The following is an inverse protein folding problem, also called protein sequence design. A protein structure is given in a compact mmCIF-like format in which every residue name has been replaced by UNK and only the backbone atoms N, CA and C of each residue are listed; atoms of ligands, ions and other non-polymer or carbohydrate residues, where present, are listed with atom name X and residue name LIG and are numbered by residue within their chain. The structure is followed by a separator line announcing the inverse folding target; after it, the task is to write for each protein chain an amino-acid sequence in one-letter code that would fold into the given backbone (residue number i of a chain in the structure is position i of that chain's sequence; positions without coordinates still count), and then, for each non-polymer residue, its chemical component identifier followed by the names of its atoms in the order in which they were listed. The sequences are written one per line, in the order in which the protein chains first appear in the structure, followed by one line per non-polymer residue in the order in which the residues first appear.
data_IF_381927254853
#
_entry.id   IF_381927254853
#
_cell.length_a   1.000
_cell.length_b   1.000
_cell.length_c   1.000
_cell.angle_alpha   90.00
_cell.angle_beta   90.00
_cell.angle_gamma   90.00
#
_symmetry.space_group_name_H-M   'P 1'
#
loop_
_entity.id
_entity.type
_entity.pdbx_description
1 polymer ?
#
# COMPACT_ATOMS: atom_id res chain seq x y z
N UNK A 1 3.82 29.63 0.86
CA UNK A 1 5.17 28.37 1.18
C UNK A 1 5.95 29.33 1.68
N UNK A 2 6.85 28.90 3.11
CA UNK A 2 7.64 30.21 3.42
C UNK A 2 9.24 29.40 2.83
N UNK A 3 10.21 30.19 3.12
CA UNK A 3 11.42 29.54 2.70
C UNK A 3 12.35 28.14 3.28
N UNK A 4 11.42 28.19 4.32
CA UNK A 4 11.62 26.99 5.23
C UNK A 4 10.89 25.83 4.76
N UNK A 5 9.90 25.50 4.20
CA UNK A 5 8.93 24.75 3.85
C UNK A 5 9.45 24.47 2.58
N UNK A 6 10.31 25.09 1.72
CA UNK A 6 10.89 24.67 0.07
C UNK A 6 11.74 24.34 0.19
N UNK A 7 12.79 24.60 1.22
CA UNK A 7 14.13 23.76 1.74
C UNK A 7 13.75 22.37 2.19
N UNK A 8 12.78 22.40 3.26
CA UNK A 8 11.87 21.29 3.73
C UNK A 8 12.17 20.08 2.58
N UNK A 9 10.95 20.75 1.65
CA UNK A 9 10.48 19.54 0.24
C UNK A 9 12.00 19.13 -0.54
N UNK A 10 12.49 20.04 -0.36
CA UNK A 10 13.95 19.73 -1.66
C UNK A 10 14.45 18.68 -1.27
N UNK A 11 14.79 18.11 0.51
CA UNK A 11 15.41 17.07 0.52
C UNK A 11 14.42 16.13 0.45
N UNK A 12 13.48 15.56 -0.52
CA UNK A 12 12.84 14.57 -0.88
C UNK A 12 13.76 13.71 -1.92
N UNK A 13 14.66 14.82 -2.54
CA UNK A 13 15.80 14.39 -3.88
C UNK A 13 16.94 13.47 -3.51
N UNK A 14 16.93 13.16 -2.23
CA UNK A 14 17.83 12.76 -1.66
C UNK A 14 17.03 10.58 -1.31
N UNK A 15 15.78 10.41 -1.46
CA UNK A 15 15.14 9.14 -1.61
C UNK A 15 14.73 9.25 -3.18
N UNK A 16 14.67 7.93 -3.64
CA UNK A 16 13.92 7.39 -4.74
C UNK A 16 12.31 7.63 -4.38
N UNK A 17 11.92 8.72 -5.24
CA UNK A 17 10.21 9.06 -5.45
C UNK A 17 9.63 8.84 -6.99
N UNK A 18 8.91 8.88 -7.03
CA UNK A 18 7.97 8.98 -8.15
C UNK A 18 6.49 9.52 -8.45
N UNK A 19 5.80 10.10 -9.73
CA UNK A 19 4.43 10.63 -9.34
C UNK A 19 3.47 9.44 -9.50
N UNK A 20 2.59 9.62 -8.49
CA UNK A 20 1.34 9.52 -8.74
C UNK A 20 0.42 10.43 -9.17
N UNK A 21 -0.76 9.75 -9.83
CA UNK A 21 -1.98 10.10 -10.29
C UNK A 21 -2.53 11.23 -9.62
N UNK A 22 -2.66 12.77 -10.09
CA UNK A 22 -3.58 13.85 -9.17
C UNK A 22 -4.74 13.33 -8.57
N UNK A 23 -4.77 14.01 -7.29
CA UNK A 23 -5.53 13.78 -6.23
C UNK A 23 -5.74 12.23 -6.31
N UNK A 24 -5.01 11.10 -6.12
CA UNK A 24 -4.99 9.75 -5.80
C UNK A 24 -3.38 9.80 -5.35
N UNK A 25 -3.60 8.50 -5.31
CA UNK A 25 -2.50 7.16 -4.64
C UNK A 25 -1.68 6.78 -5.93
N UNK A 26 -2.64 6.32 -6.82
CA UNK A 26 -2.22 5.31 -7.92
C UNK A 26 -1.06 5.96 -8.33
N UNK A 27 0.15 5.17 -8.91
CA UNK A 27 1.56 5.24 -9.30
C UNK A 27 0.79 5.74 -10.84
N UNK A 28 1.51 6.73 -11.57
CA UNK A 28 1.28 7.72 -13.09
C UNK A 28 2.56 7.36 -14.15
N UNK A 29 3.04 6.22 -13.16
CA UNK A 29 4.49 4.96 -14.16
C UNK A 29 3.88 3.81 -14.54
N UNK A 30 4.65 3.45 -15.50
CA UNK A 30 4.52 2.05 -15.84
C UNK A 30 4.85 1.08 -14.91
N UNK A 31 5.39 1.06 -14.14
CA UNK A 31 6.02 -0.43 -13.64
C UNK A 31 5.54 0.07 -11.93
N UNK A 32 4.92 0.96 -11.38
CA UNK A 32 4.42 1.76 -10.36
C UNK A 32 5.73 2.40 -9.68
N UNK A 33 5.62 2.11 -7.98
CA UNK A 33 7.09 2.23 -7.23
C UNK A 33 8.20 1.94 -7.81
N UNK A 34 8.25 0.85 -8.59
CA UNK A 34 9.49 0.01 -9.32
C UNK A 34 10.26 1.54 -10.20
N UNK A 35 9.42 2.70 -10.67
CA UNK A 35 10.45 3.52 -11.70
C UNK A 35 11.17 4.53 -10.96
N UNK A 36 11.05 4.34 -9.22
CA UNK A 36 11.08 5.35 -8.21
C UNK A 36 12.42 5.83 -8.79
N UNK A 37 12.58 6.88 -8.62
CA UNK A 37 14.76 7.39 -8.93
C UNK A 37 14.60 8.58 -7.61
N UNK A 38 16.01 8.58 -7.40
CA UNK A 38 16.89 9.63 -6.60
C UNK A 38 16.78 11.15 -7.81
N UNK A 39 16.82 11.85 -6.91
CA UNK A 39 17.31 13.17 -7.68
C UNK A 39 16.42 13.39 -7.93
N UNK A 40 14.81 13.24 -7.58
CA UNK A 40 13.43 13.93 -8.50
C UNK A 40 12.97 15.52 -7.84
N UNK A 41 13.22 16.03 -8.65
CA UNK A 41 12.59 17.63 -8.19
C UNK A 41 10.93 17.16 -7.82
N UNK A 42 10.99 17.15 -6.17
CA UNK A 42 9.35 16.37 -5.74
C UNK A 42 8.32 18.03 -6.19
N UNK A 43 8.77 19.16 -5.83
CA UNK A 43 8.08 19.92 -6.13
C UNK A 43 7.71 20.59 -7.35
N UNK A 44 8.69 20.54 -8.43
CA UNK A 44 8.37 20.37 -9.92
C UNK A 44 7.16 18.89 -10.36
N UNK A 45 7.33 17.88 -9.71
CA UNK A 45 6.62 16.77 -9.60
C UNK A 45 4.96 17.45 -9.49
N UNK A 46 5.24 17.59 -8.41
CA UNK A 46 3.47 18.61 -8.03
C UNK A 46 3.10 19.78 -8.81
N UNK A 47 3.67 20.72 -9.54
CA UNK A 47 3.50 21.35 -9.45
C UNK A 47 3.06 21.06 -11.58
N UNK A 48 3.32 20.04 -11.80
CA UNK A 48 3.12 19.23 -13.55
C UNK A 48 1.81 18.06 -12.94
N UNK A 49 0.82 18.67 -11.70
CA UNK A 49 -0.29 17.90 -11.74
C UNK A 49 0.12 16.69 -10.86
N UNK A 50 1.09 16.04 -10.41
CA UNK A 50 1.50 14.78 -10.05
C UNK A 50 1.60 15.04 -8.83
N UNK A 51 1.04 13.90 -7.91
CA UNK A 51 1.31 13.94 -6.31
C UNK A 51 2.13 12.87 -6.18
N UNK A 52 3.85 13.65 -5.35
CA UNK A 52 4.48 12.53 -5.56
C UNK A 52 4.49 11.80 -4.24
N UNK A 53 5.47 10.50 -4.33
CA UNK A 53 5.38 9.18 -3.60
C UNK A 53 6.75 8.65 -3.47
N UNK A 54 6.89 8.07 -2.12
CA UNK A 54 8.45 7.96 -2.03
C UNK A 54 8.06 6.01 -1.67
N UNK A 55 9.25 5.49 -2.31
CA UNK A 55 9.41 3.84 -2.29
C UNK A 55 9.97 3.61 -1.13
N UNK A 56 9.45 3.34 -0.24
CA UNK A 56 10.28 3.04 1.18
C UNK A 56 11.34 1.93 1.60
N UNK A 57 11.65 1.50 0.06
CA UNK A 57 12.41 0.28 0.41
C UNK A 57 14.03 0.79 -0.43
N UNK A 58 13.67 1.20 -1.42
CA UNK A 58 14.49 1.93 -2.58
C UNK A 58 15.29 3.04 -1.95
N UNK A 59 14.21 3.86 -0.80
CA UNK A 59 15.29 5.07 -0.12
C UNK A 59 15.56 4.32 0.88
N UNK A 60 15.54 3.08 1.33
CA UNK A 60 16.13 2.79 2.65
C UNK A 60 15.78 3.16 3.86
N UNK A 61 14.20 3.24 3.57
CA UNK A 61 13.41 3.89 5.10
C UNK A 61 11.67 2.62 5.41
N UNK A 62 11.70 2.52 6.77
CA UNK A 62 10.87 2.15 7.00
C UNK A 62 9.71 3.39 7.94
N UNK A 63 8.21 3.09 7.71
CA UNK A 63 7.52 4.32 8.00
C UNK A 63 6.05 3.80 8.85
N UNK A 64 6.01 3.77 10.28
CA UNK A 64 5.19 3.61 10.79
C UNK A 64 3.84 4.14 10.81
N UNK A 65 3.11 4.00 9.70
CA UNK A 65 1.93 4.41 9.58
C UNK A 65 0.85 4.45 10.59
N UNK A 66 0.47 5.42 11.10
CA UNK A 66 -0.68 5.79 12.30
C UNK A 66 -1.70 5.97 11.58
N UNK A 67 -2.82 5.58 12.03
CA UNK A 67 -4.00 5.91 11.35
C UNK A 67 -5.43 6.19 12.19
N UNK A 68 -6.14 7.76 12.23
CA UNK A 68 -7.15 7.93 13.18
C UNK A 68 -8.41 8.21 12.73
N UNK A 69 -8.63 7.23 11.90
CA UNK A 69 -9.85 7.31 10.69
C UNK A 69 -10.46 6.66 11.42
N UNK A 70 -11.08 5.83 12.78
CA UNK A 70 -11.60 5.12 13.49
C UNK A 70 -11.57 6.24 14.57
N UNK A 71 -12.98 7.14 15.15
CA UNK A 71 -13.17 7.33 16.04
C UNK A 71 -12.92 6.63 17.67
N UNK A 72 -12.44 5.38 17.85
CA UNK A 72 -12.29 4.79 18.42
C UNK A 72 -10.42 4.25 18.30
N UNK A 73 -9.89 4.77 17.22
CA UNK A 73 -8.26 4.50 16.98
C UNK A 73 -7.59 4.41 18.52
N UNK A 74 -6.93 3.73 18.92
CA UNK A 74 -5.71 3.49 19.72
C UNK A 74 -4.83 3.75 19.76
N UNK A 75 -4.58 4.07 18.34
CA UNK A 75 -3.00 4.22 17.49
C UNK A 75 -1.51 4.85 18.38
N UNK A 76 -2.13 6.01 18.94
CA UNK A 76 -0.81 6.45 19.58
C UNK A 76 -0.58 5.91 21.06
N UNK A 77 -1.59 5.45 21.90
CA UNK A 77 -2.19 4.34 23.00
C UNK A 77 -1.14 3.53 22.79
N UNK A 78 -1.61 2.51 21.68
CA UNK A 78 -0.63 1.52 21.47
C UNK A 78 0.87 1.64 21.37
N UNK A 79 0.90 2.25 20.44
CA UNK A 79 2.28 3.04 20.59
C UNK A 79 3.39 3.10 21.56
N UNK A 80 2.68 4.11 22.42
CA UNK A 80 3.03 4.25 23.81
C UNK A 80 3.27 3.05 24.96
N UNK A 81 1.83 2.62 24.66
CA UNK A 81 2.19 1.22 25.30
C UNK A 81 3.08 0.17 24.88
N UNK A 82 3.80 0.09 23.63
CA UNK A 82 4.91 -0.65 23.41
C UNK A 82 6.21 -0.21 23.71
N UNK A 83 6.24 1.07 23.65
CA UNK A 83 7.18 1.84 24.42
C UNK A 83 7.48 1.47 25.78
N UNK A 84 6.52 1.46 26.62
CA UNK A 84 6.86 0.96 27.92
C UNK A 84 6.84 -0.60 27.88
N UNK A 85 6.50 -1.64 27.26
CA UNK A 85 6.69 -2.78 27.32
C UNK A 85 8.10 -2.92 26.75
N UNK A 86 8.64 -2.05 25.65
CA UNK A 86 10.25 -2.50 25.10
C UNK A 86 11.25 -1.78 26.00
N UNK A 87 11.04 -0.89 26.74
CA UNK A 87 11.47 0.15 27.46
C UNK A 87 11.96 1.27 26.86
N UNK A 88 11.80 1.01 25.29
CA UNK A 88 12.67 2.37 24.72
C UNK A 88 11.89 2.92 24.05
N UNK A 89 11.80 4.07 24.37
CA UNK A 89 10.98 5.33 23.08
C UNK A 89 11.07 5.32 21.78
N UNK A 90 10.34 5.81 20.88
CA UNK A 90 10.65 5.82 19.69
C UNK A 90 11.77 7.42 19.25
N UNK A 91 12.94 7.33 19.08
CA UNK A 91 13.64 9.01 18.26
C UNK A 91 12.81 9.65 17.71
N UNK A 92 13.28 10.72 18.14
CA UNK A 92 12.28 12.10 17.00
C UNK A 92 13.01 11.52 15.40
N UNK A 93 12.30 11.39 14.61
CA UNK A 93 12.27 11.20 13.18
C UNK A 93 11.57 11.95 12.32
N UNK A 94 11.77 12.60 10.84
CA UNK A 94 10.90 12.81 10.24
C UNK A 94 9.48 12.94 10.30
N UNK A 95 8.66 12.98 10.40
CA UNK A 95 7.18 13.02 11.05
C UNK A 95 6.34 14.35 10.03
N UNK A 96 5.62 12.87 9.02
CA UNK A 96 4.25 14.00 8.04
C UNK A 96 3.01 13.38 8.23
N UNK A 97 2.17 14.50 8.79
CA UNK A 97 0.32 14.29 8.21
C UNK A 97 0.37 14.00 7.14
N UNK A 98 -0.87 12.98 7.35
CA UNK A 98 -1.73 12.65 6.22
C UNK A 98 -2.15 13.53 5.08
N UNK A 99 -2.87 13.76 4.53
CA UNK A 99 -3.79 14.69 3.71
C UNK A 99 -5.24 14.68 4.51
N UNK A 100 -5.71 13.43 4.66
CA UNK A 100 -6.86 13.36 5.97
C UNK A 100 -7.09 14.36 6.89
N UNK A 101 -6.04 14.45 7.52
CA UNK A 101 -5.74 14.86 8.69
C UNK A 101 -5.77 14.22 9.81
N UNK A 102 -6.02 12.54 9.45
CA UNK A 102 -6.43 11.57 10.60
C UNK A 102 -5.30 10.80 10.32
N UNK A 103 -4.11 10.97 10.42
CA UNK A 103 -2.95 9.88 9.98
C UNK A 103 -1.33 10.57 10.24
N UNK A 104 -0.25 9.97 10.61
CA UNK A 104 0.88 10.52 10.86
C UNK A 104 1.59 9.32 9.74
N UNK A 105 2.74 9.51 9.20
CA UNK A 105 3.88 9.08 8.74
C UNK A 105 5.20 9.47 9.45
N UNK A 106 5.58 8.46 10.52
CA UNK A 106 6.88 8.18 11.18
C UNK A 106 8.20 7.54 10.27
N UNK A 107 9.19 8.56 9.71
CA UNK A 107 9.55 8.04 8.97
C UNK A 107 11.23 7.54 9.39
N UNK A 108 11.82 6.69 9.80
CA UNK A 108 13.11 5.65 10.22
C UNK A 108 13.99 5.46 9.15
N UNK A 109 15.06 5.68 9.71
CA UNK A 109 16.23 4.65 8.38
C UNK A 109 15.95 3.36 8.35
N UNK A 110 15.81 2.72 7.44
CA UNK A 110 16.20 1.00 7.47
C UNK A 110 17.60 0.77 6.96
N UNK A 111 18.41 -0.13 7.75
CA UNK A 111 19.49 -0.45 7.06
C UNK A 111 19.45 -1.96 6.58
N UNK A 112 18.23 -2.27 5.85
CA UNK A 112 18.01 -3.34 4.94
C UNK A 112 17.94 -4.65 5.83
N UNK A 113 17.19 -3.90 7.31
CA UNK A 113 17.33 -5.22 8.70
C UNK A 113 15.87 -5.73 8.06
N UNK A 114 15.24 -5.22 7.62
CA UNK A 114 13.96 -5.32 7.93
C UNK A 114 12.74 -6.19 6.49
N UNK A 115 12.74 -6.90 6.36
CA UNK A 115 11.90 -8.12 5.69
C UNK A 115 10.36 -7.93 5.90
N UNK A 116 9.96 -7.29 6.71
CA UNK A 116 8.45 -7.41 7.71
C UNK A 116 7.89 -6.10 7.62
N UNK A 117 6.87 -6.96 7.33
CA UNK A 117 5.22 -6.37 7.26
C UNK A 117 4.77 -6.14 8.82
N UNK A 118 4.57 -5.56 9.22
CA UNK A 118 4.09 -5.89 11.07
C UNK A 118 3.02 -4.90 10.83
N UNK A 119 1.75 -4.91 12.32
CA UNK A 119 1.06 -4.15 12.74
C UNK A 119 1.77 -3.74 13.58
N UNK A 120 1.65 -2.72 14.74
CA UNK A 120 1.58 -2.16 16.08
C UNK A 120 -0.15 -2.16 16.19
N UNK A 121 -0.66 -2.91 17.54
CA UNK A 121 -2.12 -2.65 17.67
C UNK A 121 -2.84 -2.70 16.09
N UNK A 122 -4.19 -2.39 16.34
CA UNK A 122 -5.12 -2.26 15.25
C UNK A 122 -4.81 -0.83 13.85
N UNK A 123 -4.25 0.02 14.62
CA UNK A 123 -4.50 1.15 13.96
C UNK A 123 -2.50 1.96 13.24
N UNK A 124 -1.91 0.94 13.69
CA UNK A 124 -0.21 1.31 12.77
C UNK A 124 -0.01 0.51 12.08
N UNK A 125 0.30 0.94 10.66
CA UNK A 125 1.36 -0.08 9.73
C UNK A 125 2.55 -0.27 9.91
N UNK A 126 3.33 -0.98 9.71
CA UNK A 126 5.01 -1.17 9.57
C UNK A 126 5.14 -1.36 8.00
N UNK A 127 5.51 -0.30 7.42
CA UNK A 127 5.80 -0.04 6.04
C UNK A 127 7.05 0.06 5.48
N UNK A 128 7.85 -1.20 4.65
CA UNK A 128 9.26 -1.40 4.81
C UNK A 128 9.50 -1.43 3.25
N UNK A 129 8.25 -1.95 2.72
CA UNK A 129 8.04 -2.21 1.45
C UNK A 129 7.28 -1.15 0.70
N UNK A 130 7.01 -1.56 -0.72
CA UNK A 130 5.71 -0.19 -1.19
C UNK A 130 6.60 1.10 -1.05
N UNK A 131 5.23 1.94 -0.81
CA UNK A 131 5.56 3.43 -0.92
C UNK A 131 4.50 4.00 0.16
N UNK A 132 4.78 5.54 0.70
CA UNK A 132 4.30 6.44 1.01
C UNK A 132 3.66 7.43 0.31
N UNK A 133 2.74 8.52 0.15
CA UNK A 133 2.73 9.68 -0.15
C UNK A 133 3.19 10.54 0.53
N UNK A 134 4.10 11.38 0.20
CA UNK A 134 4.77 12.33 0.38
C UNK A 134 4.28 13.75 0.25
N UNK A 135 4.79 14.54 1.09
CA UNK A 135 4.70 16.05 1.04
C UNK A 135 5.62 16.72 -0.33
N UNK A 136 4.89 17.67 -1.22
CA UNK A 136 3.16 18.15 -0.92
C UNK A 136 2.01 17.32 -1.30
N UNK A 137 2.15 16.22 -1.93
CA UNK A 137 0.66 15.63 -2.62
C UNK A 137 -0.28 16.39 -1.85
N UNK A 138 -1.39 15.84 -2.36
CA UNK A 138 -2.90 16.71 -2.28
C UNK A 138 -4.06 15.63 -2.12
N UNK A 139 -4.64 15.67 -1.39
CA UNK A 139 -5.85 14.42 -1.80
C UNK A 139 -6.91 15.36 -1.39
N UNK A 140 -8.23 15.47 -2.24
CA UNK A 140 -9.29 15.83 -1.57
C UNK A 140 -8.90 17.19 -1.13
N UNK A 141 -8.45 17.66 -1.81
CA UNK A 141 -7.93 19.48 -1.56
C UNK A 141 -7.28 19.68 -0.32
N UNK A 142 -6.42 18.66 0.02
CA UNK A 142 -5.73 18.59 1.35
C UNK A 142 -4.57 18.20 1.25
N UNK A 143 -2.97 18.69 1.64
CA UNK A 143 -2.10 18.40 1.60
C UNK A 143 -1.14 17.13 2.85
N UNK A 144 -0.24 16.28 2.09
CA UNK A 144 0.65 15.94 2.96
C UNK A 144 1.41 16.99 3.79
N UNK A 145 1.67 17.11 5.21
CA UNK A 145 2.48 18.64 5.62
C UNK A 145 3.59 17.63 6.52
N UNK A 146 4.76 18.19 6.29
CA UNK A 146 5.85 17.73 6.92
C UNK A 146 5.53 18.40 8.36
N UNK A 147 5.38 17.88 9.63
CA UNK A 147 4.91 18.59 10.90
C UNK A 147 6.58 18.48 12.01
N UNK A 148 7.23 17.77 11.84
CA UNK A 148 8.52 17.28 12.52
C UNK A 148 9.38 16.31 12.18
N UNK A 149 10.41 16.76 12.72
CA UNK A 149 11.93 16.07 11.98
C UNK A 149 13.01 16.58 11.19
N UNK A 150 12.82 17.92 11.31
CA UNK A 150 13.50 18.59 10.39
C UNK A 150 14.59 19.64 11.62
N UNK A 151 15.87 19.52 11.12
CA UNK A 151 17.02 20.20 11.78
C UNK A 151 17.13 21.58 12.05
N UNK A 152 17.89 22.71 12.70
CA UNK A 152 18.38 24.25 12.61
C UNK A 152 18.42 24.29 10.89
N UNK A 153 19.16 23.42 9.96
CA UNK A 153 19.82 23.47 8.79
C UNK A 153 18.54 23.55 7.75
N UNK A 154 17.53 23.00 8.14
CA UNK A 154 16.21 22.47 7.34
C UNK A 154 16.44 21.37 6.90
N UNK A 155 17.44 20.47 6.92
CA UNK A 155 17.79 19.02 6.41
C UNK A 155 16.65 18.00 7.09
N UNK A 156 16.58 17.06 7.10
CA UNK A 156 15.30 15.71 7.19
C UNK A 156 16.55 14.93 8.44
N UNK A 157 15.72 14.83 9.35
CA UNK A 157 15.98 13.76 10.88
C UNK A 157 15.47 12.73 10.58
N UNK A 158 16.58 11.57 9.85
CA UNK A 158 15.83 10.11 9.56
C UNK A 158 16.49 9.23 10.64
N UNK A 159 15.75 8.77 11.83
CA UNK A 159 16.14 8.25 13.33
C UNK A 159 16.54 6.71 12.64
N UNK A 160 17.56 6.05 13.01
CA UNK A 160 17.22 4.93 13.45
C UNK A 160 16.38 4.16 14.05
N UNK A 161 15.60 2.83 13.84
CA UNK A 161 14.65 2.05 15.07
C UNK A 161 15.15 1.73 15.78
N UNK A 162 15.37 1.52 17.29
CA UNK A 162 15.69 1.24 17.87
C UNK A 162 15.60 -0.05 18.08
N UNK A 163 16.60 -1.05 18.62
CA UNK A 163 16.98 -2.62 18.24
C UNK A 163 15.84 -3.40 18.66
N UNK A 164 15.14 -3.02 20.13
CA UNK A 164 14.15 -3.47 20.66
C UNK A 164 12.82 -3.71 19.68
N UNK A 165 12.63 -2.33 18.93
CA UNK A 165 11.81 -1.92 18.05
C UNK A 165 11.92 -2.60 16.95
N UNK A 166 12.99 -2.66 16.08
CA UNK A 166 13.55 -3.75 15.12
C UNK A 166 12.77 -5.96 15.49
N UNK A 167 13.28 -6.22 16.27
CA UNK A 167 12.86 -6.95 17.04
C UNK A 167 11.63 -7.81 17.47
N UNK A 168 10.90 -6.43 17.54
CA UNK A 168 9.51 -6.59 17.85
C UNK A 168 8.63 -6.97 16.30
N UNK A 169 9.44 -5.85 15.53
CA UNK A 169 8.64 -5.88 13.99
C UNK A 169 8.65 -7.29 13.71
N UNK A 170 9.60 -7.71 13.49
CA UNK A 170 10.37 -8.63 12.89
C UNK A 170 9.83 -10.21 13.58
N UNK A 171 9.64 -10.26 15.36
CA UNK A 171 9.16 -11.22 15.68
C UNK A 171 7.44 -11.16 14.93
N UNK A 172 7.10 -10.31 15.40
CA UNK A 172 5.50 -9.98 14.38
C UNK A 172 5.05 -10.28 13.49
N UNK A 173 6.02 -10.24 12.49
CA UNK A 173 5.91 -10.30 11.48
C UNK A 173 6.22 -12.16 10.70
N UNK A 174 6.69 -12.63 11.64
CA UNK A 174 6.64 -14.00 11.39
C UNK A 174 5.61 -15.44 12.37
N UNK A 175 4.93 -14.74 13.19
CA UNK A 175 4.32 -14.80 13.70
C UNK A 175 2.79 -14.99 12.95
N UNK A 176 2.43 -14.39 12.31
CA UNK A 176 1.64 -14.34 10.89
C UNK A 176 1.11 -15.09 9.89
N UNK A 177 2.42 -16.07 9.86
CA UNK A 177 1.84 -17.01 8.96
C UNK A 177 1.37 -18.54 9.77
N UNK A 178 1.38 -18.45 11.03
CA UNK A 178 0.53 -19.98 11.25
C UNK A 178 -0.68 -19.77 11.99
N UNK A 179 -1.59 -18.58 11.64
CA UNK A 179 -2.67 -19.24 11.91
C UNK A 179 -3.75 -18.57 11.23
N UNK A 180 -4.15 -19.97 10.53
CA UNK A 180 -5.94 -19.50 10.18
C UNK A 180 -6.02 -21.18 9.52
N UNK A 181 -6.99 -21.87 10.10
CA UNK A 181 -7.81 -22.73 9.47
C UNK A 181 -8.65 -21.76 9.97
N UNK A 182 -9.80 -21.52 8.87
CA UNK A 182 -10.99 -21.00 8.92
C UNK A 182 -11.85 -22.00 8.61
N UNK A 183 -12.62 -22.35 9.19
CA UNK A 183 -14.12 -23.17 8.62
C UNK A 183 -15.27 -22.59 7.73
N UNK A 184 -15.45 -22.54 6.21
CA UNK A 184 -16.59 -22.06 5.56
C UNK A 184 -17.31 -22.81 5.72
N UNK A 185 -18.57 -21.84 5.73
CA UNK A 185 -19.87 -21.97 5.71
C UNK A 185 -20.21 -22.65 4.13
N UNK A 186 -21.21 -23.40 3.80
CA UNK A 186 -21.07 -24.57 2.98
C UNK A 186 -22.07 -24.14 1.56
N UNK A 187 -22.52 -23.01 1.79
CA UNK A 187 -23.97 -22.68 1.04
C UNK A 187 -23.41 -21.62 -0.13
N UNK A 188 -22.04 -21.37 -0.49
CA UNK A 188 -22.11 -20.25 -1.51
C UNK A 188 -22.03 -21.44 -2.90
N UNK A 189 -22.92 -20.91 -3.91
CA UNK A 189 -22.75 -21.79 -5.05
C UNK A 189 -21.35 -21.25 -6.47
N UNK A 190 -20.32 -21.66 -5.79
CA UNK A 190 -18.69 -21.27 -6.57
C UNK A 190 -18.97 -21.67 -7.70
N UNK A 191 -18.24 -21.10 -8.50
CA UNK A 191 -17.89 -21.40 -10.03
C UNK A 191 -17.13 -22.66 -10.04
N UNK A 192 -17.74 -23.67 -11.01
CA UNK A 192 -17.18 -24.66 -10.59
C UNK A 192 -16.19 -25.27 -12.23
N UNK A 193 -15.25 -25.95 -12.69
CA UNK A 193 -14.83 -26.16 -14.29
C UNK A 193 -14.23 -24.78 -14.74
N UNK A 194 -14.02 -24.00 -14.02
CA UNK A 194 -13.11 -23.01 -14.93
C UNK A 194 -11.99 -23.47 -15.47
N UNK A 195 -11.51 -23.00 -16.30
CA UNK A 195 -10.17 -23.20 -16.99
C UNK A 195 -9.86 -21.80 -17.10
N UNK A 196 -8.79 -22.04 -15.60
CA UNK A 196 -7.66 -20.39 -15.45
C UNK A 196 -6.88 -20.02 -16.04
N UNK A 197 -6.44 -20.94 -17.02
CA UNK A 197 -5.15 -20.42 -18.52
C UNK A 197 -5.98 -19.80 -19.06
N UNK A 198 -6.90 -20.13 -19.72
CA UNK A 198 -8.27 -19.47 -20.41
C UNK A 198 -8.18 -17.76 -20.01
N UNK A 199 -9.08 -18.20 -19.06
CA UNK A 199 -9.27 -16.73 -18.44
C UNK A 199 -8.48 -15.70 -18.25
N UNK A 200 -7.06 -16.17 -17.70
CA UNK A 200 -6.08 -14.87 -17.92
C UNK A 200 -5.70 -14.64 -19.37
N UNK A 201 -5.90 -15.83 -20.25
CA UNK A 201 -5.21 -15.62 -21.74
C UNK A 201 -6.83 -14.43 -22.10
N UNK A 202 -7.64 -15.12 -22.01
CA UNK A 202 -8.50 -13.55 -22.34
C UNK A 202 -9.22 -12.49 -21.59
N UNK A 203 -8.67 -12.20 -20.50
CA UNK A 203 -9.10 -11.09 -19.65
C UNK A 203 -7.69 -10.27 -19.49
N UNK A 204 -7.17 -9.29 -20.51
CA UNK A 204 -6.12 -7.95 -20.00
C UNK A 204 -6.24 -7.63 -18.40
N UNK A 205 -6.94 -7.25 -17.97
CA UNK A 205 -7.12 -7.06 -16.37
C UNK A 205 -6.68 -8.19 -15.68
N UNK A 206 -7.01 -9.62 -15.82
CA UNK A 206 -6.24 -10.02 -14.89
C UNK A 206 -4.64 -11.03 -15.55
N UNK A 207 -4.35 -10.61 -16.62
CA UNK A 207 -3.37 -10.94 -17.17
C UNK A 207 -2.34 -9.75 -16.59
N UNK A 208 -2.80 -8.52 -16.28
CA UNK A 208 -2.35 -7.85 -15.89
C UNK A 208 -1.75 -7.57 -14.34
N UNK A 209 -3.17 -7.79 -13.49
CA UNK A 209 -3.09 -8.33 -12.35
C UNK A 209 -1.51 -9.27 -11.63
N UNK A 210 -1.77 -10.29 -12.97
CA UNK A 210 -0.54 -11.54 -12.79
C UNK A 210 1.03 -10.90 -13.10
N UNK A 211 1.09 -10.14 -14.52
CA UNK A 211 2.14 -9.54 -14.99
C UNK A 211 3.18 -8.34 -13.83
N UNK A 212 2.18 -7.86 -12.84
CA UNK A 212 2.35 -6.60 -12.34
C UNK A 212 2.19 -7.02 -11.04
N UNK A 213 2.30 -7.92 -10.15
CA UNK A 213 1.42 -8.66 -9.14
C UNK A 213 2.41 -7.80 -8.06
N UNK A 214 3.71 -7.01 -8.35
CA UNK A 214 4.43 -6.99 -7.37
C UNK A 214 4.23 -5.56 -6.96
N UNK A 215 3.14 -4.88 -7.98
CA UNK A 215 3.16 -3.06 -8.23
C UNK A 215 1.59 -2.94 -8.28
N UNK A 216 0.84 -3.72 -8.71
CA UNK A 216 -0.87 -3.02 -8.70
C UNK A 216 -1.18 -2.17 -7.58
N UNK A 217 -2.21 -1.70 -7.37
CA UNK A 217 -2.66 -1.05 -6.28
C UNK A 217 -4.06 -1.65 -5.49
N UNK A 218 -4.22 -1.03 -4.51
CA UNK A 218 -5.18 -1.93 -3.68
C UNK A 218 -6.42 -2.25 -4.13
N UNK A 219 -7.13 -0.95 -5.30
CA UNK A 219 -8.43 -1.15 -6.00
C UNK A 219 -7.83 -2.72 -7.21
N UNK A 220 -6.77 -2.40 -7.61
CA UNK A 220 -7.02 -3.38 -8.75
C UNK A 220 -6.66 -4.57 -8.31
N UNK A 221 -5.85 -4.74 -7.20
CA UNK A 221 -5.79 -6.06 -6.27
C UNK A 221 -7.11 -7.00 -5.69
N UNK A 222 -7.95 -5.76 -5.13
CA UNK A 222 -8.96 -6.24 -4.20
C UNK A 222 -10.22 -6.45 -5.77
N UNK A 223 -9.89 -5.79 -6.57
CA UNK A 223 -10.82 -6.51 -7.94
C UNK A 223 -10.71 -7.65 -8.23
N UNK A 224 -9.34 -7.48 -8.55
CA UNK A 224 -8.82 -9.55 -8.87
C UNK A 224 -9.26 -10.22 -7.80
N UNK A 225 -9.25 -10.04 -6.64
CA UNK A 225 -9.87 -10.90 -5.44
C UNK A 225 -11.44 -11.69 -5.64
N UNK A 226 -11.99 -10.35 -5.97
CA UNK A 226 -13.80 -10.53 -6.24
C UNK A 226 -14.11 -11.62 -7.33
N UNK A 227 -13.26 -11.02 -8.37
CA UNK A 227 -13.83 -12.47 -9.55
C UNK A 227 -13.04 -13.27 -9.32
N UNK A 228 -11.84 -13.49 -8.36
CA UNK A 228 -11.15 -15.02 -8.23
C UNK A 228 -11.58 -15.43 -7.50
N UNK A 229 -12.33 -14.86 -6.36
CA UNK A 229 -12.94 -15.72 -4.83
C UNK A 229 -14.03 -16.45 -5.72
N UNK A 230 -14.70 -16.50 -6.72
CA UNK A 230 -16.26 -16.57 -6.68
C UNK A 230 -15.63 -18.32 -7.34
N UNK A 231 -14.54 -18.71 -7.65
CA UNK A 231 -14.02 -19.89 -8.41
C UNK A 231 -13.72 -20.59 -6.98
N UNK A 232 -14.28 -22.27 -7.29
CA UNK A 232 -13.94 -23.17 -6.52
C UNK A 232 -12.30 -23.23 -6.56
N UNK A 233 -12.17 -23.38 -5.21
CA UNK A 233 -10.33 -23.93 -4.75
C UNK A 233 -9.42 -22.90 -5.09
N UNK A 234 -10.08 -21.47 -5.56
CA UNK A 234 -8.97 -20.54 -6.26
C UNK A 234 -8.29 -19.76 -4.51
N UNK A 235 -8.36 -20.24 -3.31
CA UNK A 235 -7.55 -19.50 -2.58
C UNK A 235 -5.74 -19.51 -2.92
N UNK A 236 -5.07 -20.91 -3.35
CA UNK A 236 -3.60 -20.86 -3.46
C UNK A 236 -3.48 -19.85 -4.79
N UNK A 237 -4.00 -20.08 -5.62
CA UNK A 237 -3.94 -19.05 -6.51
C UNK A 237 -3.77 -17.26 -6.42
N UNK A 238 -4.80 -16.78 -5.49
CA UNK A 238 -4.81 -15.73 -5.42
C UNK A 238 -3.92 -15.41 -4.39
N UNK A 239 -3.57 -16.33 -3.34
CA UNK A 239 -2.22 -16.23 -2.50
C UNK A 239 -1.25 -16.07 -2.96
N UNK A 240 -0.74 -16.87 -4.19
CA UNK A 240 0.33 -16.77 -5.17
C UNK A 240 0.31 -15.55 -6.09
N UNK A 241 -0.92 -15.13 -6.53
CA UNK A 241 -1.10 -13.92 -7.31
C UNK A 241 -0.88 -12.28 -6.19
N UNK A 242 -1.12 -12.71 -4.99
CA UNK A 242 -0.75 -11.54 -4.27
C UNK A 242 0.89 -11.94 -3.13
N UNK A 243 1.19 -12.42 -3.37
CA UNK A 243 2.46 -13.08 -2.86
C UNK A 243 3.55 -12.21 -2.95
N UNK A 244 3.88 -11.38 -4.48
CA UNK A 244 5.06 -10.63 -4.68
C UNK A 244 4.82 -9.37 -4.71
N UNK A 245 3.52 -9.07 -4.34
CA UNK A 245 3.28 -7.63 -3.65
C UNK A 245 3.74 -7.11 -2.59
N UNK A 246 5.18 -6.23 -2.41
CA UNK A 246 5.42 -5.80 -1.09
C UNK A 246 4.88 -5.58 0.20
N UNK A 247 3.29 -5.61 -0.17
CA UNK A 247 2.04 -5.24 1.41
C UNK A 247 1.49 -6.99 1.16
N UNK A 248 1.81 -7.59 0.61
CA UNK A 248 0.76 -8.85 0.77
C UNK A 248 0.79 -9.32 2.48
N UNK A 249 -0.10 -9.72 2.58
CA UNK A 249 -0.33 -10.18 4.38
C UNK A 249 -1.24 -11.45 3.73
N UNK A 250 -0.87 -12.31 4.53
CA UNK A 250 -1.61 -14.14 4.19
C UNK A 250 -3.37 -13.67 4.93
N UNK A 251 -3.43 -13.67 6.26
CA UNK A 251 -4.76 -12.62 6.49
C UNK A 251 -5.50 -12.05 6.28
N UNK A 252 -4.85 -11.15 5.66
CA UNK A 252 -5.64 -9.80 4.86
C UNK A 252 -5.58 -10.47 3.69
N UNK A 253 -5.18 -11.41 3.08
CA UNK A 253 -5.58 -11.43 2.08
C UNK A 253 -6.62 -12.29 2.41
N UNK A 254 -7.05 -13.26 3.00
CA UNK A 254 -7.72 -14.72 3.27
C UNK A 254 -8.81 -13.93 3.62
N UNK A 255 -8.84 -12.66 4.26
CA UNK A 255 -9.99 -11.93 4.87
C UNK A 255 -10.74 -11.33 3.82
N UNK A 256 -9.96 -11.26 2.91
CA UNK A 256 -10.53 -10.46 2.07
C UNK A 256 -11.37 -11.53 0.71
N UNK A 257 -10.73 -12.60 0.40
CA UNK A 257 -11.32 -14.07 0.09
C UNK A 257 -12.81 -14.21 0.58
N UNK A 258 -12.42 -14.24 1.60
CA UNK A 258 -14.00 -14.75 2.62
C UNK A 258 -14.58 -13.73 2.46
N UNK A 259 -14.38 -12.71 2.29
CA UNK A 259 -15.59 -10.77 2.29
C UNK A 259 -16.31 -11.45 0.77
N UNK A 260 -15.09 -11.73 0.03
CA UNK A 260 -15.84 -11.47 -1.42
C UNK A 260 -16.50 -12.83 -1.74
N UNK A 261 -16.53 -13.84 -1.26
CA UNK A 261 -17.35 -14.82 -1.30
C UNK A 261 -18.77 -14.72 -0.23
N UNK A 262 -18.45 -14.49 0.87
CA UNK A 262 -20.10 -13.87 1.83
C UNK A 262 -20.86 -12.75 0.87
N UNK A 263 -20.47 -11.56 0.12
CA UNK A 263 -20.75 -10.65 -0.77
C UNK A 263 -21.61 -11.71 -1.77
N UNK A 264 -20.97 -12.47 -2.67
CA UNK A 264 -21.08 -13.48 -3.39
C UNK A 264 -21.22 -12.79 -5.47
N UNK A 265 -20.79 -11.05 -5.12
CA UNK A 265 -21.07 -10.49 -6.15
C UNK A 265 -19.55 -10.22 -6.55
N UNK A 266 -19.02 -10.70 -7.63
CA UNK A 266 -17.41 -10.19 -8.02
C UNK A 266 -17.87 -8.74 -8.50
N UNK A 267 -17.03 -8.07 -9.24
CA UNK A 267 -16.85 -6.77 -9.62
C UNK A 267 -16.70 -6.94 -11.53
N UNK A 268 -17.69 -6.31 -11.97
CA UNK A 268 -18.00 -6.74 -13.21
C UNK A 268 -17.17 -5.82 -14.23
N UNK A 269 -16.85 -6.94 -15.44
CA UNK A 269 -16.34 -6.13 -16.49
C UNK A 269 -16.69 -4.66 -16.56
N UNK A 270 -17.91 -3.90 -16.48
CA UNK A 270 -18.11 -3.05 -16.80
C UNK A 270 -17.75 -2.03 -16.04
N UNK A 271 -17.57 -2.38 -14.74
CA UNK A 271 -16.99 -1.84 -13.68
C UNK A 271 -15.59 -1.51 -13.85
N UNK A 272 -14.75 -2.77 -13.79
CA UNK A 272 -13.26 -3.20 -14.33
C UNK A 272 -12.92 -2.19 -15.02
N UNK A 273 -13.49 -1.93 -16.84
CA UNK A 273 -12.75 -1.24 -17.82
C UNK A 273 -12.83 0.09 -17.23
N UNK A 274 -14.44 0.38 -16.84
CA UNK A 274 -14.47 2.23 -16.00
C UNK A 274 -13.04 2.27 -15.41
N UNK A 275 -12.74 1.70 -14.19
CA UNK A 275 -11.95 2.05 -13.25
C UNK A 275 -10.14 1.97 -14.00
N UNK A 276 -10.02 1.24 -14.81
CA UNK A 276 -8.71 0.59 -15.93
C UNK A 276 -9.12 0.46 -16.80
N UNK A 277 -9.22 1.63 -17.41
CA UNK A 277 -9.58 1.78 -19.00
C UNK A 277 -8.45 0.84 -19.80
N UNK A 278 -7.25 1.74 -19.54
CA UNK A 278 -5.92 1.67 -19.91
C UNK A 278 -5.92 0.30 -20.23
N UNK A 279 -5.71 -0.44 -19.15
CA UNK A 279 -5.27 -2.00 -19.17
C UNK A 279 -6.43 -3.12 -20.18
N UNK A 280 -8.09 -2.27 -20.03
CA UNK A 280 -9.07 -3.01 -20.42
C UNK A 280 -9.37 -2.36 -22.08
N UNK A 281 -8.36 -1.69 -22.33
CA UNK A 281 -8.34 -0.96 -24.10
C UNK A 281 -7.85 -2.19 -24.56
N UNK A 282 -8.97 -2.65 -26.12
CA UNK A 282 -8.95 -3.46 -27.04
C UNK A 282 -9.49 -5.17 -26.27
N UNK A 283 -9.82 -4.84 -24.98
CA UNK A 283 -10.21 -6.47 -24.65
C UNK A 283 -11.62 -7.26 -25.20
N UNK A 284 -10.98 -8.45 -25.45
CA UNK A 284 -12.15 -8.94 -26.54
C UNK A 284 -13.57 -9.33 -26.04
N UNK A 285 -13.64 -9.35 -24.55
CA UNK A 285 -14.58 -9.02 -23.93
C UNK A 285 -15.64 -7.68 -23.51
N UNK A 286 -14.59 -6.42 -23.64
CA UNK A 286 -14.78 -5.54 -23.86
C UNK A 286 -16.10 -5.16 -25.31
N UNK A 287 -15.65 -5.90 -26.21
CA UNK A 287 -16.02 -5.69 -27.76
C UNK A 287 -17.64 -6.84 -27.64
N UNK A 288 -17.60 -7.08 -26.99
CA UNK A 288 -18.96 -8.47 -26.94
C UNK A 288 -19.64 -7.24 -26.02
N UNK A 289 -20.74 -6.14 -26.41
CA UNK A 289 -20.97 -5.27 -24.96
C UNK A 289 -22.82 -5.83 -25.93
N UNK A 290 -22.82 -6.17 -26.22
CA UNK A 290 -24.34 -7.07 -27.32
C UNK A 290 -25.09 -8.56 -26.46
N UNK A 291 -24.52 -8.71 -25.04
CA UNK A 291 -25.17 -9.96 -24.11
C UNK A 291 -25.48 -9.58 -22.61
N UNK A 292 -26.85 -9.03 -22.65
CA UNK A 292 -27.70 -8.82 -21.16
C UNK A 292 -26.62 -9.45 -19.80
#
# INVERSE_FOLDING_TARGET
MTLSSQKAISNWQKFATFPCKRNSKIPATSRGFKDAQFGQNVQAMFNAGYNPALACKMSGVIVIDVDYHDKNSTAMEDLQKLEKELGVKLPKTLTQATASGKGRHFIFSDKGIINAKGKIGKYCDIKSKGYIMIAPSMINGRQYEIIDGIDENGEFIIAELPKAWLDYINKTATNIKAKTNIKYNSEQKLWKNINIEKMFKNCRFLADCKDNADCIGYLQWHSMITVLAQIENSDELIHSLSEPHPNYSFEETQKKIDLARQFGKPHTCKYISREFSEICQNCLSATNKERE
#
